data_IF_277256627455
#
_entry.id   IF_277256627455
#
_cell.length_a   1.000
_cell.length_b   1.000
_cell.length_c   1.000
_cell.angle_alpha   90.00
_cell.angle_beta   90.00
_cell.angle_gamma   90.00
#
_symmetry.space_group_name_H-M   'P 1'
#
loop_
_entity.id
_entity.type
_entity.pdbx_description
1 polymer ?
#
# COMPACT_ATOMS: atom_id res chain seq x y z
N UNK A 1 5.52 0.60 -20.35
CA UNK A 1 6.05 -0.12 -18.91
C UNK A 1 5.24 0.75 -17.91
N UNK A 2 4.63 -0.71 -16.96
CA UNK A 2 3.68 0.01 -15.95
C UNK A 2 4.73 0.60 -15.17
N UNK A 3 4.88 1.32 -14.37
CA UNK A 3 5.37 1.76 -13.13
C UNK A 3 4.84 1.19 -11.60
N UNK A 4 5.62 1.48 -11.13
CA UNK A 4 5.41 0.43 -9.63
C UNK A 4 4.85 0.71 -8.99
N UNK A 5 4.92 2.62 -8.71
CA UNK A 5 4.31 3.74 -8.23
C UNK A 5 2.66 3.15 -8.85
N UNK A 6 2.35 3.00 -10.15
CA UNK A 6 1.14 2.60 -10.81
C UNK A 6 0.44 1.21 -10.08
N UNK A 7 1.35 0.18 -10.05
CA UNK A 7 0.97 -0.76 -9.81
C UNK A 7 0.34 -1.03 -8.43
N UNK A 8 1.05 -0.12 -7.48
CA UNK A 8 1.33 0.50 -6.05
C UNK A 8 -0.26 1.10 -5.49
N UNK A 9 -0.30 1.67 -6.53
CA UNK A 9 -1.94 2.44 -6.71
C UNK A 9 -3.14 2.40 -6.97
N UNK A 10 -3.29 1.13 -8.06
CA UNK A 10 -3.92 0.36 -8.47
C UNK A 10 -4.54 -0.70 -7.19
N UNK A 11 -3.20 -1.71 -6.97
CA UNK A 11 -3.78 -2.63 -5.64
C UNK A 11 -4.32 -1.89 -4.47
N UNK A 12 -4.06 -0.17 -4.61
CA UNK A 12 -4.87 0.23 -2.75
C UNK A 12 -6.24 0.62 -3.39
N UNK A 13 -6.64 0.53 -4.68
CA UNK A 13 -7.92 1.02 -5.34
C UNK A 13 -8.67 -0.07 -4.87
N UNK A 14 -7.85 -1.06 -5.91
CA UNK A 14 -8.32 -2.69 -5.39
C UNK A 14 -8.89 -3.03 -4.00
N UNK A 15 -8.08 -2.84 -3.25
CA UNK A 15 -7.97 -3.03 -1.91
C UNK A 15 -9.19 -2.59 -0.72
N UNK A 16 -9.39 -0.86 -1.41
CA UNK A 16 -10.43 -0.28 -0.93
C UNK A 16 -11.80 -0.29 -1.47
N UNK A 17 -11.76 -0.76 -2.92
CA UNK A 17 -13.08 -0.84 -3.12
C UNK A 17 -13.50 -2.61 -2.96
N UNK A 18 -12.49 -3.50 -2.64
CA UNK A 18 -13.16 -4.57 -2.20
C UNK A 18 -13.39 -4.92 -0.74
N UNK A 19 -12.52 -4.38 -0.05
CA UNK A 19 -12.35 -3.95 1.56
C UNK A 19 -12.22 -2.87 2.37
N UNK A 20 -13.43 -2.07 1.40
CA UNK A 20 -13.72 -0.76 2.08
C UNK A 20 -13.06 -0.52 4.20
N UNK A 21 -13.24 -1.49 5.17
CA UNK A 21 -12.86 -1.76 6.17
C UNK A 21 -11.73 -1.75 6.36
N UNK A 22 -10.84 -2.27 5.59
CA UNK A 22 -9.39 -3.01 5.73
C UNK A 22 -8.56 -2.00 5.91
N UNK A 23 -7.41 -1.94 6.97
CA UNK A 23 -6.38 -0.77 6.71
C UNK A 23 -5.52 -1.01 5.71
N UNK A 24 -5.19 0.40 5.34
CA UNK A 24 -4.48 -0.15 4.17
C UNK A 24 -2.86 0.12 4.67
N UNK A 25 -1.99 -1.04 4.49
CA UNK A 25 -0.93 -1.34 5.71
C UNK A 25 -0.02 -1.78 4.17
N UNK A 26 1.43 -1.52 4.66
CA UNK A 26 2.64 -1.93 4.03
C UNK A 26 2.33 -3.47 3.63
N UNK A 27 1.96 -4.14 4.68
CA UNK A 27 1.98 -5.43 4.15
C UNK A 27 0.84 -5.96 3.17
N UNK A 28 -0.54 -5.66 3.76
CA UNK A 28 -1.55 -5.52 3.10
C UNK A 28 -1.19 -5.46 1.28
N UNK A 29 -0.85 -4.25 1.31
CA UNK A 29 -0.24 -4.34 -0.15
C UNK A 29 0.95 -5.48 -1.13
N UNK A 30 1.83 -5.30 0.05
CA UNK A 30 2.71 -6.31 -0.53
C UNK A 30 1.95 -8.01 -0.84
N UNK A 31 1.22 -8.27 -0.13
CA UNK A 31 0.51 -9.77 -0.02
C UNK A 31 -0.11 -9.26 -1.14
N UNK A 32 -1.02 -8.19 -1.53
CA UNK A 32 -1.62 -8.09 -2.44
C UNK A 32 -1.14 -8.07 -3.93
N UNK A 33 -0.31 -7.32 -4.04
CA UNK A 33 0.06 -7.19 -5.23
C UNK A 33 1.15 -8.18 -5.76
N UNK A 34 1.68 -9.06 -4.62
CA UNK A 34 2.75 -9.59 -5.34
C UNK A 34 3.92 -9.59 -6.24
N UNK A 35 3.96 -8.74 -6.53
CA UNK A 35 4.69 -8.31 -7.64
C UNK A 35 6.26 -7.69 -7.16
N UNK A 36 6.06 -6.99 -5.98
CA UNK A 36 6.59 -6.12 -5.83
C UNK A 36 8.21 -6.60 -4.36
N UNK A 37 8.86 -7.13 -4.61
CA UNK A 37 9.12 -7.52 -4.06
C UNK A 37 9.98 -6.82 -2.49
N UNK A 38 10.07 -5.99 -2.93
CA UNK A 38 10.58 -4.69 -1.54
C UNK A 38 9.52 -4.07 -0.77
N UNK A 39 9.12 -4.41 0.46
CA UNK A 39 8.37 -3.86 1.37
C UNK A 39 8.47 -2.16 1.76
N UNK A 40 10.51 -1.61 1.04
CA UNK A 40 10.22 -0.75 1.66
C UNK A 40 10.23 0.40 0.67
N UNK A 41 9.86 -0.32 -0.74
CA UNK A 41 9.76 0.56 -1.81
C UNK A 41 8.24 0.63 -1.53
N UNK A 42 7.19 0.04 -1.70
CA UNK A 42 5.97 0.18 -1.09
C UNK A 42 6.06 1.12 0.10
N UNK A 43 6.79 0.83 0.90
CA UNK A 43 6.34 1.87 2.52
C UNK A 43 6.61 3.23 1.65
N UNK A 44 7.79 3.34 1.47
CA UNK A 44 8.07 4.79 0.48
C UNK A 44 6.83 5.17 0.04
N UNK A 45 6.41 4.41 -1.34
CA UNK A 45 5.28 5.47 -2.33
C UNK A 45 4.05 5.22 -1.72
N UNK A 46 4.00 4.31 -0.42
CA UNK A 46 2.59 5.09 0.31
C UNK A 46 2.37 6.31 0.88
N UNK A 47 4.21 5.93 1.49
CA UNK A 47 4.12 7.35 2.26
C UNK A 47 4.11 8.86 1.61
N UNK A 48 4.29 8.59 0.03
CA UNK A 48 4.33 9.74 -0.96
C UNK A 48 3.18 10.04 -1.30
N UNK A 49 2.46 9.25 -1.75
CA UNK A 49 0.78 9.07 -1.74
C UNK A 49 -0.12 9.51 -0.60
N UNK A 50 -0.02 8.63 0.20
CA UNK A 50 -1.08 8.32 1.72
C UNK A 50 -0.55 9.62 3.12
N UNK A 51 -1.48 9.66 3.67
CA UNK A 51 -1.17 10.00 5.21
C UNK A 51 -0.59 8.55 5.86
N UNK A 52 0.57 8.60 6.62
CA UNK A 52 0.93 7.17 7.57
C UNK A 52 0.65 8.19 8.96
N UNK A 53 -0.86 6.84 9.51
CA UNK A 53 -1.13 7.25 10.74
C UNK A 53 -0.51 6.01 11.36
N UNK A 54 0.05 6.38 12.85
CA UNK A 54 0.49 5.56 13.53
C UNK A 54 2.25 5.47 13.61
N UNK A 55 3.34 5.28 14.28
CA UNK A 55 4.53 5.46 13.71
C UNK A 55 5.32 3.81 14.03
N UNK A 56 4.64 2.71 14.92
CA UNK A 56 4.96 1.88 15.17
C UNK A 56 4.62 0.34 13.81
N UNK A 57 4.41 -0.78 14.28
CA UNK A 57 3.91 -1.89 13.72
C UNK A 57 2.63 -1.86 13.22
N UNK A 58 1.80 -1.13 13.44
CA UNK A 58 0.08 -0.76 13.22
C UNK A 58 0.06 0.03 12.44
N UNK A 59 1.14 0.68 12.15
CA UNK A 59 1.38 1.88 10.69
C UNK A 59 0.15 1.53 9.49
N UNK A 60 -0.83 2.48 9.46
CA UNK A 60 -1.47 2.42 7.90
C UNK A 60 -1.88 3.44 7.43
N UNK A 61 -2.00 3.74 6.10
CA UNK A 61 -2.62 4.59 5.43
C UNK A 61 -3.81 5.18 4.82
N UNK A 62 -3.78 6.17 5.39
CA UNK A 62 -5.18 6.85 4.89
C UNK A 62 -4.80 8.00 3.44
#
# INVERSE_FOLDING_TARGET
MESIENAVMRSVAELRLLFPSEKITTKTIHEWCGMIPSKKRIQRLLAKHFIKEGNNKGAYYK
#
